data_IF_943299723733
#
_entry.id   IF_943299723733
#
_cell.length_a   1.000
_cell.length_b   1.000
_cell.length_c   1.000
_cell.angle_alpha   90.00
_cell.angle_beta   90.00
_cell.angle_gamma   90.00
#
_symmetry.space_group_name_H-M   'P 1'
#
loop_
_entity.id
_entity.type
_entity.pdbx_description
1 polymer ?
#
# COMPACT_ATOMS: atom_id res chain seq x y z
N UNK A 1 -34.67 -43.67 -35.61
CA UNK A 1 -35.29 -44.83 -36.30
C UNK A 1 -35.13 -45.45 -35.16
N UNK A 2 -35.89 -45.44 -34.13
CA UNK A 2 -37.31 -45.88 -33.41
C UNK A 2 -36.96 -47.07 -33.09
N UNK A 3 -37.53 -47.55 -31.95
CA UNK A 3 -37.78 -48.52 -31.11
C UNK A 3 -38.30 -49.04 -29.86
N UNK A 4 -39.11 -48.08 -29.42
CA UNK A 4 -39.61 -48.09 -28.05
C UNK A 4 -40.25 -49.97 -27.71
N UNK A 5 -40.04 -50.06 -26.57
CA UNK A 5 -40.75 -51.26 -25.46
C UNK A 5 -40.95 -51.36 -24.83
N UNK A 6 -42.68 -50.67 -23.99
CA UNK A 6 -42.81 -50.47 -23.10
C UNK A 6 -43.30 -51.83 -22.20
N UNK A 7 -43.89 -52.16 -21.37
CA UNK A 7 -44.65 -53.12 -20.49
C UNK A 7 -43.78 -54.19 -19.41
N UNK A 8 -44.13 -54.20 -18.30
CA UNK A 8 -45.49 -54.28 -17.25
C UNK A 8 -45.28 -54.79 -15.86
N UNK A 9 -45.74 -54.48 -14.86
CA UNK A 9 -45.72 -55.40 -13.90
C UNK A 9 -44.95 -55.85 -12.78
N UNK A 10 -45.25 -56.15 -11.53
CA UNK A 10 -45.98 -55.81 -10.73
C UNK A 10 -45.54 -55.35 -9.12
N UNK A 11 -46.84 -55.22 -8.35
CA UNK A 11 -46.65 -54.89 -6.92
C UNK A 11 -45.73 -55.86 -5.93
N UNK A 12 -44.85 -55.24 -4.72
CA UNK A 12 -45.08 -55.62 -3.59
C UNK A 12 -44.52 -54.38 -2.19
N UNK A 13 -45.66 -54.88 -1.75
CA UNK A 13 -46.10 -53.57 -0.87
C UNK A 13 -45.01 -54.30 0.70
N UNK A 14 -44.50 -53.26 1.25
CA UNK A 14 -44.67 -54.12 2.49
C UNK A 14 -44.02 -52.60 3.50
N UNK A 15 -45.15 -52.16 4.66
CA UNK A 15 -45.62 -51.22 5.64
C UNK A 15 -44.47 -50.32 6.02
N UNK A 16 -44.37 -49.11 5.85
CA UNK A 16 -44.40 -47.69 6.77
C UNK A 16 -45.02 -48.17 8.49
N UNK A 17 -44.52 -48.24 9.15
CA UNK A 17 -45.13 -46.98 10.87
C UNK A 17 -44.00 -47.44 11.34
N UNK A 18 -43.20 -46.60 11.90
CA UNK A 18 -42.06 -45.70 12.72
C UNK A 18 -42.14 -44.76 13.11
N UNK A 19 -42.85 -44.38 14.46
CA UNK A 19 -43.14 -43.29 14.93
C UNK A 19 -41.93 -42.70 15.55
N UNK A 20 -41.43 -41.36 14.66
CA UNK A 20 -40.33 -41.00 15.79
C UNK A 20 -40.83 -39.29 16.29
N UNK A 21 -40.52 -39.61 18.03
CA UNK A 21 -40.70 -38.67 18.35
C UNK A 21 -40.28 -37.10 18.31
N UNK A 22 -41.14 -36.08 18.28
CA UNK A 22 -40.41 -34.61 18.45
C UNK A 22 -39.05 -34.21 19.15
N UNK A 23 -38.26 -33.47 18.36
CA UNK A 23 -37.36 -32.47 19.10
C UNK A 23 -37.47 -31.43 18.90
N UNK A 24 -37.50 -31.04 20.70
CA UNK A 24 -37.89 -29.62 20.56
C UNK A 24 -36.55 -28.85 20.60
N UNK A 25 -36.71 -27.71 19.67
CA UNK A 25 -35.13 -27.25 19.42
C UNK A 25 -34.80 -26.31 20.73
N UNK A 26 -33.40 -26.31 21.13
CA UNK A 26 -32.67 -25.82 22.18
C UNK A 26 -32.59 -24.29 21.99
N UNK A 27 -33.04 -23.74 22.81
CA UNK A 27 -33.36 -22.41 22.76
C UNK A 27 -32.28 -22.13 23.67
N UNK A 28 -31.05 -21.80 23.32
CA UNK A 28 -29.88 -20.73 24.43
C UNK A 28 -30.44 -19.32 24.65
N UNK A 29 -29.10 -18.99 25.54
CA UNK A 29 -29.19 -17.69 26.11
C UNK A 29 -29.35 -16.57 25.33
N UNK A 30 -30.07 -15.36 24.86
CA UNK A 30 -30.23 -14.62 23.72
C UNK A 30 -28.85 -13.49 24.30
N UNK A 31 -28.05 -14.20 22.86
CA UNK A 31 -26.89 -13.02 22.53
C UNK A 31 -27.91 -11.64 22.07
N UNK A 32 -27.40 -10.49 22.71
CA UNK A 32 -27.79 -9.29 21.70
C UNK A 32 -26.93 -9.27 20.80
N UNK A 33 -28.18 -9.45 19.77
CA UNK A 33 -27.48 -9.60 18.46
C UNK A 33 -27.38 -8.39 18.33
N UNK A 34 -25.96 -7.60 18.44
CA UNK A 34 -25.14 -6.91 17.46
C UNK A 34 -25.22 -7.16 15.60
N UNK A 35 -26.63 -7.14 15.25
CA UNK A 35 -26.62 -7.32 14.04
C UNK A 35 -26.10 -5.80 13.20
N UNK A 36 -24.83 -5.50 13.53
CA UNK A 36 -24.25 -4.63 12.31
C UNK A 36 -23.98 -5.35 10.96
N UNK A 37 -24.58 -5.02 10.31
CA UNK A 37 -24.65 -6.20 8.65
C UNK A 37 -22.78 -5.56 8.48
N UNK A 38 -22.36 -6.21 7.97
CA UNK A 38 -20.85 -5.69 7.58
C UNK A 38 -20.51 -4.71 7.14
N UNK A 39 -20.01 -3.54 7.25
CA UNK A 39 -20.42 -2.71 6.66
C UNK A 39 -19.59 -2.84 4.50
N UNK A 40 -20.00 -2.03 4.10
CA UNK A 40 -19.38 -2.18 2.61
C UNK A 40 -17.99 -1.52 3.04
N UNK A 41 -17.06 -2.34 1.27
CA UNK A 41 -15.62 -1.64 1.14
C UNK A 41 -15.50 0.14 1.20
N UNK A 42 -16.66 0.71 0.65
CA UNK A 42 -16.80 1.94 0.89
C UNK A 42 -17.31 2.54 2.01
N UNK A 43 -18.07 2.22 2.87
CA UNK A 43 -18.28 2.92 4.31
C UNK A 43 -17.01 2.37 4.71
N UNK A 44 -16.48 1.73 4.87
CA UNK A 44 -15.10 1.71 5.63
C UNK A 44 -13.66 2.82 4.90
N UNK A 45 -13.78 3.52 4.13
CA UNK A 45 -13.50 4.52 3.33
C UNK A 45 -14.00 5.58 3.83
N UNK A 46 -15.11 5.84 4.18
CA UNK A 46 -15.64 6.71 4.88
C UNK A 46 -15.34 7.44 6.16
N UNK A 47 -15.32 6.06 6.72
CA UNK A 47 -14.85 6.36 8.28
C UNK A 47 -13.61 6.33 8.23
N UNK A 48 -13.12 6.04 7.97
CA UNK A 48 -11.07 6.32 7.47
C UNK A 48 -10.98 7.50 7.03
N UNK A 49 -11.67 8.19 6.05
CA UNK A 49 -11.18 9.70 5.75
C UNK A 49 -12.08 10.64 6.73
N UNK A 50 -13.19 10.39 8.06
CA UNK A 50 -13.48 10.70 9.26
C UNK A 50 -12.17 10.87 10.32
N UNK A 51 -11.41 9.63 10.05
CA UNK A 51 -10.55 10.01 11.31
C UNK A 51 -9.64 10.26 10.86
N UNK A 52 -8.93 10.06 9.71
CA UNK A 52 -7.85 10.98 9.13
C UNK A 52 -7.78 12.16 9.43
N UNK A 53 -8.99 12.72 9.40
CA UNK A 53 -9.22 14.17 8.91
C UNK A 53 -9.26 14.69 10.51
N UNK A 54 -9.70 14.12 11.52
CA UNK A 54 -9.76 14.53 13.11
C UNK A 54 -8.09 14.36 13.86
N UNK A 55 -7.28 13.04 13.19
CA UNK A 55 -5.67 13.16 13.27
C UNK A 55 -4.79 14.16 12.94
N UNK A 56 -5.29 14.56 11.46
CA UNK A 56 -4.41 15.40 10.91
C UNK A 56 -4.73 17.23 11.35
N UNK A 57 -5.97 17.16 11.96
CA UNK A 57 -6.24 18.71 12.18
C UNK A 57 -5.34 19.27 12.88
N UNK A 58 -4.49 18.45 14.11
CA UNK A 58 -3.54 19.45 15.51
C UNK A 58 -2.24 19.90 13.83
N UNK A 59 -1.45 18.62 13.06
CA UNK A 59 -0.87 19.01 12.56
C UNK A 59 -0.88 19.99 11.70
N UNK A 60 -2.17 20.28 10.96
CA UNK A 60 -2.78 21.59 10.06
C UNK A 60 -3.12 22.51 10.77
N UNK A 61 -3.08 22.63 11.82
CA UNK A 61 -3.60 23.83 12.69
C UNK A 61 -2.14 24.44 13.06
N UNK A 62 -1.20 23.50 13.42
CA UNK A 62 0.16 24.03 13.68
C UNK A 62 0.44 25.48 13.24
N UNK A 63 1.93 25.75 13.66
CA UNK A 63 2.34 27.00 13.50
C UNK A 63 3.98 27.19 13.68
N UNK A 64 4.93 26.76 12.33
CA UNK A 64 4.44 26.79 10.54
C UNK A 64 3.20 25.09 10.66
N UNK A 65 2.35 25.17 9.69
CA UNK A 65 1.06 24.03 9.82
C UNK A 65 2.44 22.80 8.67
N UNK A 66 2.29 21.76 9.48
CA UNK A 66 2.84 20.61 8.29
C UNK A 66 2.25 20.04 7.52
N UNK A 67 3.01 20.45 6.03
CA UNK A 67 2.43 19.91 5.04
C UNK A 67 2.39 18.07 4.83
N UNK A 68 1.34 18.18 4.54
CA UNK A 68 1.00 16.44 4.59
C UNK A 68 0.92 15.62 3.30
N UNK A 69 1.64 14.19 2.97
CA UNK A 69 1.06 13.93 1.28
C UNK A 69 0.46 12.21 1.44
N UNK A 70 -0.45 12.20 1.01
CA UNK A 70 -0.81 10.74 0.89
C UNK A 70 -0.74 10.13 -0.61
N UNK A 71 -0.22 8.90 -0.11
CA UNK A 71 -0.11 7.91 -1.54
C UNK A 71 -0.65 6.86 -1.72
N UNK A 72 -1.16 6.39 -2.27
CA UNK A 72 -2.02 5.29 -2.36
C UNK A 72 -1.41 4.21 -2.19
N UNK A 73 -1.86 2.68 -1.95
CA UNK A 73 -1.27 1.37 -2.06
C UNK A 73 -2.00 0.02 -3.09
N UNK A 74 -0.87 -0.57 -3.04
CA UNK A 74 -2.05 -1.57 -4.48
C UNK A 74 -2.33 -2.42 -3.20
N UNK A 75 -2.78 -1.86 -2.50
CA UNK A 75 -3.20 -3.63 -0.80
C UNK A 75 -4.62 -2.46 -0.85
N UNK A 76 -4.66 -1.12 -1.26
CA UNK A 76 -5.74 -0.70 -0.92
C UNK A 76 -6.94 -1.21 -1.43
N UNK A 77 -8.49 -1.80 -0.55
CA UNK A 77 -9.31 -2.56 -0.70
C UNK A 77 -10.38 -2.36 -1.99
N UNK A 78 -10.60 -0.45 -2.25
CA UNK A 78 -11.59 -0.06 -3.13
C UNK A 78 -10.46 0.74 -4.26
N UNK A 79 -9.04 0.28 -4.12
CA UNK A 79 -8.50 0.88 -5.43
C UNK A 79 -7.95 -0.17 -5.93
N UNK A 80 -7.80 -0.62 -7.43
CA UNK A 80 -7.79 -1.28 -7.86
C UNK A 80 -7.11 -1.19 -9.31
N UNK A 81 -6.44 0.00 -9.43
CA UNK A 81 -5.05 0.33 -10.15
C UNK A 81 -4.06 0.05 -10.02
N UNK A 82 -3.67 -0.72 -11.24
CA UNK A 82 -2.03 -1.22 -11.08
C UNK A 82 -1.43 -0.16 -11.29
N UNK A 83 0.31 -0.43 -10.47
CA UNK A 83 1.59 0.85 -10.90
C UNK A 83 1.80 1.51 -12.50
N UNK A 84 1.34 2.68 -12.75
CA UNK A 84 1.31 3.60 -12.03
C UNK A 84 0.16 3.90 -11.66
N UNK A 85 -0.52 4.28 -10.59
CA UNK A 85 -1.70 4.35 -9.56
C UNK A 85 -1.95 5.97 -9.40
N UNK A 86 -3.18 6.54 -10.09
CA UNK A 86 -3.49 7.66 -9.92
C UNK A 86 -3.55 8.32 -8.25
N UNK A 87 -3.80 9.25 -7.68
CA UNK A 87 -4.05 9.78 -7.08
C UNK A 87 -5.50 9.35 -6.48
N UNK A 88 -5.28 9.01 -5.08
CA UNK A 88 -6.63 8.50 -4.23
C UNK A 88 -7.57 9.45 -4.15
N UNK A 89 -7.89 10.65 -4.09
CA UNK A 89 -8.76 11.45 -4.43
C UNK A 89 -9.13 11.28 -5.88
N UNK A 90 -8.88 11.67 -6.60
CA UNK A 90 -9.32 11.42 -8.61
C UNK A 90 -10.36 10.31 -8.30
N UNK A 91 -9.35 8.88 -7.58
CA UNK A 91 -9.83 8.13 -7.79
C UNK A 91 -11.37 7.35 -7.15
N UNK A 92 -11.06 8.33 -6.11
CA UNK A 92 -12.69 7.79 -4.85
C UNK A 92 -13.47 8.79 -5.57
N UNK A 93 -13.34 10.20 -6.44
CA UNK A 93 -14.08 11.01 -6.51
C UNK A 93 -15.38 10.17 -7.03
N UNK A 94 -15.07 9.67 -8.03
CA UNK A 94 -16.49 8.53 -8.28
C UNK A 94 -17.52 7.99 -7.99
N UNK A 95 -16.59 7.53 -6.74
CA UNK A 95 -17.37 6.41 -5.88
C UNK A 95 -17.82 6.92 -4.96
N UNK A 96 -17.74 8.04 -3.99
CA UNK A 96 -18.19 9.02 -3.33
C UNK A 96 -18.73 9.90 -3.18
N UNK A 97 -19.75 10.13 -3.79
CA UNK A 97 -20.35 11.59 -4.04
C UNK A 97 -20.78 12.57 -3.02
N UNK A 98 -20.33 11.49 -1.69
CA UNK A 98 -20.84 12.19 -0.15
C UNK A 98 -19.67 12.63 0.76
N UNK A 99 -18.24 12.06 -0.38
CA UNK A 99 -17.05 12.59 0.94
C UNK A 99 -16.49 13.63 1.07
N UNK A 100 -17.47 14.00 2.08
CA UNK A 100 -17.06 15.69 2.81
C UNK A 100 -15.93 15.87 3.37
N UNK A 101 -15.62 14.39 3.81
CA UNK A 101 -14.03 14.43 4.94
C UNK A 101 -12.84 14.43 3.68
N UNK A 102 -13.08 13.82 2.64
CA UNK A 102 -12.02 14.07 1.70
C UNK A 102 -11.93 15.45 1.18
N UNK A 103 -12.64 15.73 0.84
CA UNK A 103 -12.72 16.86 0.48
C UNK A 103 -12.04 18.33 1.54
N UNK A 104 -12.54 17.80 2.89
CA UNK A 104 -12.09 19.05 3.72
C UNK A 104 -10.87 18.60 4.13
N UNK A 105 -10.15 17.24 3.82
CA UNK A 105 -8.80 16.99 3.89
C UNK A 105 -8.01 17.49 2.95
N UNK A 106 -8.88 17.75 1.73
CA UNK A 106 -7.69 18.66 0.48
C UNK A 106 -8.19 19.95 0.87
N UNK A 107 -8.76 20.71 1.52
CA UNK A 107 -9.50 22.14 2.08
C UNK A 107 -8.75 22.80 3.23
N UNK A 108 -8.04 21.53 3.87
CA UNK A 108 -6.82 21.34 5.01
C UNK A 108 -5.59 21.54 5.06
N UNK A 109 -5.58 21.22 3.33
CA UNK A 109 -4.40 21.28 2.43
C UNK A 109 -3.34 20.01 2.52
N UNK A 110 -4.07 19.00 3.03
CA UNK A 110 -3.43 17.67 2.49
C UNK A 110 -3.72 17.16 0.68
N UNK A 111 -2.59 16.94 0.44
CA UNK A 111 -1.99 16.55 -0.79
C UNK A 111 -2.10 14.60 -1.35
N UNK A 112 -2.95 14.46 -2.04
CA UNK A 112 -3.35 13.09 -2.63
C UNK A 112 -2.16 13.07 -3.96
N UNK A 113 -1.02 12.35 -3.82
CA UNK A 113 -0.26 11.51 -5.15
C UNK A 113 -0.24 10.62 -5.49
N UNK A 114 0.50 10.26 -6.45
CA UNK A 114 0.30 8.93 -7.50
C UNK A 114 0.73 8.08 -6.68
N UNK A 115 1.30 6.88 -6.96
CA UNK A 115 1.72 5.53 -7.01
C UNK A 115 3.05 5.14 -7.97
N UNK A 116 4.28 5.58 -8.20
CA UNK A 116 4.77 6.12 -7.29
C UNK A 116 4.68 7.89 -7.19
N UNK A 117 5.12 8.58 -6.89
CA UNK A 117 5.03 9.96 -6.55
C UNK A 117 6.57 10.43 -6.75
N UNK A 118 6.50 11.95 -7.57
CA UNK A 118 7.67 12.15 -7.26
C UNK A 118 7.68 13.88 -7.12
N UNK A 119 8.24 14.47 -6.01
CA UNK A 119 7.95 15.91 -5.49
C UNK A 119 9.51 16.18 -5.25
N UNK A 120 9.96 17.51 -5.11
CA UNK A 120 10.25 18.52 -4.92
C UNK A 120 10.49 19.33 -3.58
N UNK A 121 10.83 19.10 -2.53
CA UNK A 121 11.15 19.41 -1.20
C UNK A 121 11.86 20.18 -0.91
N UNK A 122 11.82 21.65 -0.87
CA UNK A 122 12.90 22.48 -0.51
C UNK A 122 13.79 22.68 -1.60
N UNK A 123 13.68 22.17 -3.02
CA UNK A 123 15.04 21.74 -4.22
C UNK A 123 15.55 20.51 -3.75
N UNK A 124 15.17 19.51 -2.87
CA UNK A 124 15.32 18.31 -2.84
C UNK A 124 14.40 17.40 -3.53
N UNK A 125 15.25 16.38 -4.53
CA UNK A 125 14.48 15.80 -5.37
C UNK A 125 14.01 14.60 -4.47
N UNK A 126 12.61 13.93 -4.34
CA UNK A 126 12.34 13.29 -3.86
C UNK A 126 11.36 11.93 -4.37
N UNK A 127 11.76 10.80 -4.29
CA UNK A 127 11.12 9.79 -5.14
C UNK A 127 10.46 8.69 -4.04
N UNK A 128 8.76 8.77 -4.12
CA UNK A 128 8.47 7.97 -3.18
C UNK A 128 6.87 6.66 -3.82
N UNK A 129 7.50 5.62 -2.92
CA UNK A 129 6.04 4.97 -3.54
C UNK A 129 5.60 4.12 -2.55
N UNK A 130 4.52 3.80 -2.35
CA UNK A 130 4.07 2.43 -0.81
C UNK A 130 4.40 0.86 -1.64
N UNK A 131 4.86 0.83 -2.71
CA UNK A 131 5.12 -1.12 -3.20
C UNK A 131 6.80 -1.16 -2.75
N UNK A 132 6.59 -2.34 -2.55
CA UNK A 132 8.44 -2.71 -2.60
C UNK A 132 8.97 -2.64 -3.55
N UNK A 133 10.10 -1.78 -3.97
CA UNK A 133 10.66 -1.41 -5.01
C UNK A 133 12.09 -2.39 -4.85
N UNK A 134 12.42 -2.83 -3.87
CA UNK A 134 13.77 -3.56 -3.21
C UNK A 134 13.95 -4.72 -3.55
N UNK A 135 12.63 -5.75 -2.80
CA UNK A 135 12.94 -7.04 -2.30
C UNK A 135 12.65 -7.57 -4.00
N UNK A 136 12.20 -7.61 -5.34
CA UNK A 136 12.20 -8.07 -6.32
C UNK A 136 13.87 -8.01 -6.60
N UNK A 137 14.56 -7.38 -6.87
CA UNK A 137 15.55 -6.51 -6.89
C UNK A 137 16.78 -8.03 -6.33
N UNK A 138 16.54 -7.73 -5.38
CA UNK A 138 16.80 -8.77 -4.13
C UNK A 138 16.94 -10.43 -4.50
N UNK A 139 15.59 -10.75 -4.63
CA UNK A 139 15.54 -11.97 -5.36
C UNK A 139 15.98 -12.78 -6.65
N UNK A 140 15.86 -11.55 -7.67
CA UNK A 140 16.54 -11.87 -9.12
C UNK A 140 17.72 -11.72 -9.13
N UNK A 141 18.22 -11.03 -8.11
CA UNK A 141 20.46 -10.95 -7.91
C UNK A 141 20.77 -11.95 -8.42
N UNK A 142 21.78 -12.45 -9.35
CA UNK A 142 22.56 -13.74 -9.72
C UNK A 142 23.76 -13.32 -8.92
N UNK A 143 24.27 -12.27 -9.19
CA UNK A 143 25.83 -11.92 -8.45
C UNK A 143 25.53 -10.97 -7.57
N UNK A 144 25.82 -12.32 -6.22
CA UNK A 144 25.52 -11.74 -4.71
C UNK A 144 27.50 -11.85 -3.98
N UNK A 145 27.46 -10.05 -4.31
CA UNK A 145 28.74 -10.24 -3.79
C UNK A 145 28.64 -9.46 -1.85
N UNK A 146 29.75 -10.48 -1.32
CA UNK A 146 29.63 -10.71 -0.07
C UNK A 146 29.34 -8.86 0.67
N UNK A 147 28.65 -8.98 1.26
CA UNK A 147 27.90 -7.79 2.68
C UNK A 147 27.63 -6.76 1.86
N UNK A 148 27.36 -6.50 0.69
CA UNK A 148 26.95 -5.38 -0.31
C UNK A 148 25.81 -5.27 -0.92
N UNK A 149 25.15 -6.74 -1.19
CA UNK A 149 24.19 -6.82 -1.65
C UNK A 149 23.01 -6.39 -1.93
N UNK A 150 22.72 -5.36 -0.52
CA UNK A 150 21.60 -4.30 -1.02
C UNK A 150 22.10 -3.06 -1.23
N UNK A 151 23.65 -2.53 -0.80
CA UNK A 151 23.50 -1.15 -1.67
C UNK A 151 23.52 -1.53 -3.20
N UNK A 152 24.31 -2.60 -3.64
CA UNK A 152 24.19 -2.90 -4.91
C UNK A 152 23.15 -3.16 -5.91
N UNK A 153 22.03 -3.46 -4.92
CA UNK A 153 20.58 -3.76 -5.60
C UNK A 153 19.78 -1.83 -6.03
N UNK A 154 20.52 -1.56 -5.01
CA UNK A 154 19.74 0.16 -4.93
C UNK A 154 20.55 0.81 -5.93
N UNK A 155 22.09 0.59 -6.02
CA UNK A 155 22.90 1.02 -7.55
C UNK A 155 22.09 0.53 -8.72
N UNK A 156 21.26 -0.71 -8.53
CA UNK A 156 20.62 -1.06 -9.95
C UNK A 156 19.42 -0.35 -10.12
N UNK A 157 18.80 0.29 -9.26
CA UNK A 157 17.63 0.85 -8.93
C UNK A 157 17.75 2.36 -10.28
N UNK A 158 18.84 2.90 -9.37
CA UNK A 158 19.88 4.09 -9.81
C UNK A 158 20.27 4.29 -11.82
N UNK A 159 21.00 2.96 -12.08
CA UNK A 159 21.07 2.56 -13.01
C UNK A 159 19.93 2.12 -14.05
N UNK A 160 19.10 1.89 -13.70
CA UNK A 160 17.74 1.81 -14.72
C UNK A 160 16.77 2.98 -14.34
N UNK A 161 17.12 3.65 -13.63
CA UNK A 161 16.46 5.21 -13.46
C UNK A 161 15.25 5.16 -13.11
N UNK A 162 14.62 4.18 -12.41
CA UNK A 162 13.36 3.67 -11.81
C UNK A 162 13.11 2.43 -10.99
N UNK A 163 11.96 3.09 -9.80
CA UNK A 163 11.89 1.86 -8.70
C UNK A 163 11.77 0.84 -8.78
N UNK A 164 11.06 0.42 -10.04
CA UNK A 164 10.53 -0.83 -10.33
C UNK A 164 10.83 -1.36 -11.62
N UNK A 165 12.36 -1.96 -12.08
CA UNK A 165 12.88 -2.53 -13.39
C UNK A 165 13.10 -3.70 -13.36
N UNK A 166 12.68 -4.47 -12.31
CA UNK A 166 12.20 -6.15 -12.26
C UNK A 166 11.17 -6.60 -13.92
N UNK A 167 12.14 -7.74 -14.41
CA UNK A 167 11.32 -8.33 -15.19
C UNK A 167 11.65 -10.05 -14.87
N UNK A 168 10.36 -10.47 -14.96
CA UNK A 168 9.12 -10.36 -15.14
C UNK A 168 8.39 -9.26 -13.95
N UNK A 169 7.32 -8.29 -14.23
CA UNK A 169 7.04 -7.37 -13.49
C UNK A 169 7.00 -7.84 -11.70
N UNK A 170 7.27 -7.57 -10.53
CA UNK A 170 7.04 -7.48 -9.22
C UNK A 170 6.99 -6.73 -8.78
N UNK A 171 5.99 -5.66 -8.27
CA UNK A 171 4.44 -6.46 -8.19
C UNK A 171 4.31 -6.70 -9.35
N UNK A 172 3.16 -8.05 -9.53
CA UNK A 172 2.60 -8.32 -10.65
C UNK A 172 1.56 -7.07 -11.37
N UNK A 173 1.16 -6.25 -10.37
CA UNK A 173 0.12 -5.19 -11.33
C UNK A 173 1.08 -4.14 -11.45
N UNK A 174 2.18 -4.23 -12.19
CA UNK A 174 2.71 -3.19 -12.85
C UNK A 174 2.37 -2.97 -14.01
N UNK A 175 1.72 -1.76 -14.88
CA UNK A 175 1.22 -1.77 -16.10
C UNK A 175 2.14 -1.19 -16.81
N UNK A 176 2.56 -2.69 -17.59
CA UNK A 176 3.70 -2.48 -18.75
C UNK A 176 3.47 -0.96 -20.08
N UNK A 177 2.20 -0.90 -19.87
CA UNK A 177 1.97 -0.02 -21.40
C UNK A 177 2.47 1.49 -20.92
N UNK A 178 2.33 1.36 -19.04
CA UNK A 178 2.50 2.64 -18.63
C UNK A 178 4.03 2.80 -17.94
N UNK A 179 4.91 1.62 -18.32
CA UNK A 179 6.63 1.72 -17.88
C UNK A 179 7.00 3.40 -17.78
N UNK A 180 7.23 4.04 -18.72
CA UNK A 180 7.62 5.40 -19.16
C UNK A 180 7.04 6.30 -17.68
N UNK A 181 6.11 6.14 -17.13
CA UNK A 181 5.49 6.66 -15.86
C UNK A 181 6.12 6.51 -14.50
N UNK A 182 6.78 5.27 -14.47
CA UNK A 182 7.89 4.68 -13.00
C UNK A 182 9.03 4.98 -13.22
N UNK A 183 9.24 5.64 -14.20
CA UNK A 183 10.73 6.62 -14.55
C UNK A 183 11.29 7.90 -13.42
N UNK A 184 12.33 7.84 -13.08
CA UNK A 184 12.11 9.05 -12.61
C UNK A 184 12.59 10.26 -13.67
N UNK A 185 11.57 11.52 -13.10
CA UNK A 185 11.32 12.50 -14.40
C UNK A 185 12.53 13.01 -14.72
N UNK A 186 13.31 13.24 -13.86
CA UNK A 186 14.32 14.42 -13.98
C UNK A 186 15.56 13.65 -15.20
N UNK A 187 15.58 14.73 -15.97
CA UNK A 187 16.67 14.32 -16.99
C UNK A 187 17.99 14.03 -16.93
N UNK A 188 18.27 13.14 -16.54
CA UNK A 188 19.90 12.59 -16.21
C UNK A 188 20.03 12.42 -14.61
N UNK A 189 19.47 12.74 -13.88
CA UNK A 189 19.57 12.91 -12.83
C UNK A 189 18.68 12.33 -11.80
N UNK A 190 19.44 11.67 -10.74
CA UNK A 190 18.70 10.53 -9.54
C UNK A 190 18.07 11.64 -9.02
N UNK A 191 16.98 11.26 -8.39
CA UNK A 191 16.49 11.41 -7.16
C UNK A 191 17.97 11.47 -5.94
N UNK A 192 17.58 12.64 -4.90
CA UNK A 192 18.17 12.49 -3.58
C UNK A 192 17.46 11.99 -2.75
N UNK A 193 16.61 11.70 -2.59
CA UNK A 193 15.59 10.82 -1.49
C UNK A 193 14.93 9.62 -2.38
N UNK A 194 14.78 8.22 -1.93
CA UNK A 194 14.32 7.42 -2.55
C UNK A 194 13.40 6.65 -1.64
N UNK A 195 11.85 7.26 -1.20
CA UNK A 195 11.58 6.22 0.37
C UNK A 195 10.30 5.30 -0.38
N UNK A 196 10.59 4.00 0.32
CA UNK A 196 9.68 2.88 -0.31
C UNK A 196 9.52 1.72 1.48
N UNK A 197 8.34 0.96 1.43
CA UNK A 197 8.67 -0.07 2.40
C UNK A 197 9.59 -1.05 1.41
N UNK A 198 10.40 -2.04 2.47
CA UNK A 198 10.54 -3.35 2.09
C UNK A 198 11.24 -4.41 3.06
N UNK A 199 10.13 -5.47 2.78
CA UNK A 199 9.84 -6.47 4.20
C UNK A 199 11.66 -7.19 3.94
N UNK A 200 11.81 -7.28 3.39
CA UNK A 200 13.24 -8.51 2.97
C UNK A 200 14.64 -7.37 3.45
N UNK A 201 14.31 -5.83 3.13
CA UNK A 201 15.25 -5.10 3.38
C UNK A 201 16.10 -4.94 5.06
N UNK A 202 16.68 -5.40 5.56
CA UNK A 202 16.47 -5.12 7.15
C UNK A 202 17.77 -3.76 7.26
N UNK A 203 17.79 -3.05 6.37
CA UNK A 203 18.04 -1.82 6.79
C UNK A 203 17.07 -0.67 6.55
N UNK A 204 17.30 0.63 7.23
CA UNK A 204 15.98 0.91 7.84
C UNK A 204 16.60 2.82 7.13
N UNK A 205 17.97 2.96 5.94
CA UNK A 205 18.65 3.86 5.25
C UNK A 205 20.18 3.31 4.60
N UNK A 206 20.24 3.59 3.51
CA UNK A 206 21.59 3.80 3.15
C UNK A 206 21.72 4.85 2.06
N UNK A 207 22.94 5.74 1.75
CA UNK A 207 23.36 6.39 0.70
C UNK A 207 24.25 5.86 -0.09
N UNK A 208 23.76 5.78 -1.29
CA UNK A 208 24.39 5.08 -2.50
C UNK A 208 24.38 5.83 -3.78
N UNK A 209 25.05 6.52 -4.17
CA UNK A 209 25.34 7.46 -5.08
C UNK A 209 25.10 8.86 -4.93
N UNK A 210 25.12 9.57 -3.87
CA UNK A 210 24.90 10.28 -3.27
C UNK A 210 23.30 10.45 -3.23
N UNK A 211 22.22 9.17 -3.45
CA UNK A 211 20.74 9.05 -3.24
C UNK A 211 20.64 8.34 -1.95
N UNK A 212 19.94 9.10 -1.29
CA UNK A 212 19.44 8.47 0.02
C UNK A 212 18.08 7.61 0.31
N UNK A 213 18.30 6.38 0.47
CA UNK A 213 17.22 5.42 0.55
C UNK A 213 16.55 5.29 1.88
N UNK A 214 15.43 5.58 2.17
CA UNK A 214 14.70 5.20 3.34
C UNK A 214 13.49 4.19 3.46
N UNK A 215 13.81 3.03 4.18
CA UNK A 215 12.82 2.16 4.30
C UNK A 215 12.21 2.18 5.56
N UNK A 216 11.00 3.04 6.04
CA UNK A 216 10.41 3.31 6.67
C UNK A 216 9.57 2.23 7.87
N UNK A 217 9.87 0.70 7.58
CA UNK A 217 8.87 -0.11 8.01
C UNK A 217 7.44 0.07 7.82
N UNK A 218 6.76 -1.00 8.53
CA UNK A 218 5.21 -1.10 8.37
C UNK A 218 5.17 -0.15 9.45
N UNK A 219 4.11 0.74 9.58
CA UNK A 219 3.64 1.48 10.76
C UNK A 219 2.84 0.30 11.57
N UNK A 220 1.92 -0.28 11.16
CA UNK A 220 1.61 -1.65 11.95
C UNK A 220 1.39 -2.86 11.51
N UNK A 221 1.79 -4.14 11.68
CA UNK A 221 1.58 -5.89 11.29
C UNK A 221 0.54 -6.37 12.45
N UNK A 222 -0.55 -6.62 11.97
CA UNK A 222 -1.11 -7.87 12.25
C UNK A 222 -1.51 -7.02 13.97
N UNK A 223 -1.39 -7.21 15.08
CA UNK A 223 -1.50 -6.94 16.43
C UNK A 223 -0.10 -5.67 17.27
N UNK A 224 0.86 -6.17 16.52
CA UNK A 224 2.10 -5.18 16.98
C UNK A 224 2.31 -3.96 15.86
N UNK A 225 2.27 -2.82 17.04
CA UNK A 225 2.88 -1.57 16.34
C UNK A 225 4.24 -1.89 15.80
N UNK A 226 4.84 -1.36 14.95
CA UNK A 226 5.65 -1.07 13.49
C UNK A 226 6.52 0.21 14.05
N UNK A 227 6.72 0.78 13.07
CA UNK A 227 7.74 2.09 13.16
C UNK A 227 7.59 3.15 11.72
N UNK A 228 7.88 3.97 12.39
CA UNK A 228 8.08 5.36 11.54
C UNK A 228 9.31 6.25 11.04
N UNK A 229 9.74 6.57 9.76
CA UNK A 229 11.35 6.96 9.89
C UNK A 229 11.09 8.79 10.14
N UNK A 230 11.61 9.26 10.96
CA UNK A 230 12.27 10.78 10.80
C UNK A 230 13.43 11.05 10.37
N UNK A 231 13.54 11.91 9.46
CA UNK A 231 14.59 12.63 8.37
C UNK A 231 14.34 14.15 8.73
N UNK A 232 15.93 14.37 8.88
CA UNK A 232 16.55 15.70 8.99
C UNK A 232 17.62 15.94 8.05
N UNK A 233 17.60 16.97 7.04
CA UNK A 233 18.46 17.30 6.54
C UNK A 233 18.96 18.72 6.54
N UNK A 234 19.83 18.96 6.86
CA UNK A 234 21.10 20.30 6.60
C UNK A 234 20.71 20.79 5.56
N UNK A 235 20.50 22.27 5.11
CA UNK A 235 20.91 22.74 3.99
C UNK A 235 22.34 22.43 2.99
N UNK A 236 22.58 23.00 1.94
CA UNK A 236 23.91 22.45 1.36
C UNK A 236 24.84 23.52 1.70
N UNK A 237 25.81 23.52 1.93
CA UNK A 237 27.06 24.23 2.55
C UNK A 237 28.35 23.77 1.91
N UNK A 238 28.67 24.39 0.38
CA UNK A 238 29.99 23.92 -0.15
C UNK A 238 29.84 22.65 -0.78
N UNK A 239 30.94 22.18 -0.94
CA UNK A 239 30.56 20.41 -1.16
C UNK A 239 30.73 18.86 -0.53
N UNK A 240 29.36 19.15 0.27
CA UNK A 240 28.51 18.36 0.89
C UNK A 240 28.11 17.15 0.42
N UNK A 241 28.08 16.12 0.84
CA UNK A 241 27.18 15.11 0.35
C UNK A 241 25.89 14.67 1.00
N UNK A 242 25.10 13.71 0.32
CA UNK A 242 23.90 13.49 1.03
C UNK A 242 24.30 13.07 2.60
N UNK A 243 25.43 12.03 2.67
CA UNK A 243 25.73 11.26 3.96
C UNK A 243 26.17 12.12 5.07
N UNK A 244 26.70 13.36 4.64
CA UNK A 244 27.09 14.55 5.96
C UNK A 244 26.14 15.25 6.57
N UNK A 245 25.08 15.58 5.58
CA UNK A 245 24.14 16.45 5.65
C UNK A 245 22.63 15.65 6.55
N UNK A 246 22.36 14.40 6.35
CA UNK A 246 21.31 13.68 6.69
C UNK A 246 21.39 12.93 7.74
N UNK A 247 20.16 12.92 8.94
CA UNK A 247 19.92 12.17 9.99
C UNK A 247 18.50 11.46 9.65
N UNK A 248 18.64 10.37 9.88
CA UNK A 248 17.69 9.62 9.61
C UNK A 248 17.73 8.40 11.12
N UNK A 249 16.19 8.67 11.88
CA UNK A 249 15.93 8.06 13.21
C UNK A 249 14.80 7.14 12.72
N UNK A 250 14.76 5.72 12.91
CA UNK A 250 13.54 5.03 12.74
C UNK A 250 12.73 5.06 14.08
N UNK A 251 11.92 5.28 14.19
CA UNK A 251 11.24 5.41 15.76
C UNK A 251 10.26 4.13 15.72
N UNK A 252 10.44 3.55 16.65
CA UNK A 252 9.07 2.45 17.28
C UNK A 252 7.81 3.33 17.39
N UNK A 253 6.51 3.00 17.03
CA UNK A 253 5.45 2.80 18.09
C UNK A 253 5.38 1.95 19.01
N UNK A 254 5.83 2.44 20.64
CA UNK A 254 6.35 0.98 21.37
C UNK A 254 7.48 0.83 22.25
#
# INVERSE_FOLDING_TARGET
MEGEASLSGSEDRHDEHGKTQGARPYQGPGLSSCTEEPACLEEVYVHLFAELRKGLEPLRAARPATQVFIIPSLEEAVNFHPLPQPPMDIMLAQWLEEATDLLQLQQMGVRFLSNPAHVEINGIKVSITSADALSPILREMVLRPEGRKVEEALQLLLKQRCLFPAVPRDPAQVYEAKAKALDFPWDGIAPQICIFPSPLAVMNGAVVENTLFVNPGTLCRQAALGSFAELWIQPAEGVSTMKDRVRLDLKKLG
#
